data_IF_978700884045
#
_entry.id   IF_978700884045
#
_cell.length_a   1.000
_cell.length_b   1.000
_cell.length_c   1.000
_cell.angle_alpha   90.00
_cell.angle_beta   90.00
_cell.angle_gamma   90.00
#
_symmetry.space_group_name_H-M   'P 1'
#
loop_
_entity.id
_entity.type
_entity.pdbx_description
1 polymer ?
#
# COMPACT_ATOMS: atom_id res chain seq x y z
N UNK A 1 -13.85 1.54 -18.82
CA UNK A 1 -12.79 1.83 -17.75
C UNK A 1 -13.87 2.70 -16.60
N UNK A 2 -13.68 1.97 -15.12
CA UNK A 2 -14.91 2.61 -14.18
C UNK A 2 -13.58 4.30 -14.25
N UNK A 3 -14.46 5.50 -14.04
CA UNK A 3 -13.39 6.63 -13.67
C UNK A 3 -12.78 6.25 -12.26
N UNK A 4 -11.50 6.57 -11.95
CA UNK A 4 -10.73 5.97 -10.67
C UNK A 4 -11.54 7.38 -10.48
N UNK A 5 -11.59 6.95 -8.94
CA UNK A 5 -12.06 7.97 -7.89
C UNK A 5 -10.72 8.90 -7.71
N UNK A 6 -11.10 10.40 -7.21
CA UNK A 6 -10.16 11.39 -7.09
C UNK A 6 -9.61 11.23 -5.73
N UNK A 7 -10.52 10.94 -4.75
CA UNK A 7 -10.08 11.09 -3.34
C UNK A 7 -10.11 9.60 -2.54
N UNK A 8 -9.10 9.76 -1.48
CA UNK A 8 -9.16 8.66 -0.88
C UNK A 8 -9.87 8.30 -0.19
N UNK A 9 -9.82 6.75 0.58
CA UNK A 9 -11.44 6.51 0.99
C UNK A 9 -11.15 6.80 2.83
N UNK A 10 -12.21 7.78 3.11
CA UNK A 10 -12.13 7.67 4.39
C UNK A 10 -13.37 6.43 4.90
N UNK A 11 -13.42 6.82 6.22
CA UNK A 11 -14.16 6.07 7.76
C UNK A 11 -15.17 6.05 7.60
N UNK A 12 -15.78 7.03 7.35
CA UNK A 12 -17.14 7.67 6.70
C UNK A 12 -17.93 7.08 5.77
N UNK A 13 -17.05 7.11 4.66
CA UNK A 13 -17.51 6.39 3.25
C UNK A 13 -17.74 5.29 3.81
N UNK A 14 -16.48 4.00 3.95
CA UNK A 14 -17.07 3.01 4.71
C UNK A 14 -18.09 2.41 5.48
N UNK A 15 -18.52 2.92 6.27
CA UNK A 15 -19.28 3.39 7.99
C UNK A 15 -21.12 3.10 6.94
N UNK A 16 -20.96 4.32 5.86
CA UNK A 16 -22.01 4.78 5.45
C UNK A 16 -22.06 3.43 4.44
N UNK A 17 -21.39 2.97 3.81
CA UNK A 17 -21.75 1.74 2.97
C UNK A 17 -22.00 0.66 3.62
N UNK A 18 -21.45 0.45 4.56
CA UNK A 18 -21.84 -0.38 5.82
C UNK A 18 -23.71 -0.83 6.49
N UNK A 19 -23.38 0.56 6.63
CA UNK A 19 -25.07 1.05 7.29
C UNK A 19 -26.19 0.93 5.63
N UNK A 20 -26.28 1.44 4.80
CA UNK A 20 -26.60 0.69 3.83
C UNK A 20 -26.67 -0.53 3.10
N UNK A 21 -25.85 -1.54 3.50
CA UNK A 21 -26.01 -3.07 3.29
C UNK A 21 -27.33 -3.63 4.20
N UNK A 22 -27.16 -2.93 5.49
CA UNK A 22 -28.40 -3.26 6.36
C UNK A 22 -29.66 -2.66 6.23
N UNK A 23 -29.82 -1.61 5.68
CA UNK A 23 -30.98 -1.03 5.37
C UNK A 23 -31.04 -0.64 3.74
N UNK A 24 -30.90 -1.85 3.03
CA UNK A 24 -30.94 -2.00 1.24
C UNK A 24 -31.71 -0.92 1.04
N UNK A 25 -31.31 0.30 0.65
CA UNK A 25 -32.05 1.74 -0.09
C UNK A 25 -31.81 1.71 -1.46
N UNK A 26 -30.28 1.11 -1.59
CA UNK A 26 -29.53 0.79 -2.97
C UNK A 26 -30.32 -0.53 -3.63
N UNK A 27 -30.08 -0.68 -5.02
CA UNK A 27 -30.27 -2.03 -5.59
C UNK A 27 -28.98 -2.58 -5.64
N UNK A 28 -29.30 -3.87 -5.64
CA UNK A 28 -27.70 -4.56 -5.69
C UNK A 28 -27.04 -4.68 -6.56
N UNK A 29 -26.90 -4.01 -7.80
CA UNK A 29 -26.41 -3.60 -8.58
C UNK A 29 -25.54 -2.30 -8.30
N UNK A 30 -26.34 -1.49 -7.98
CA UNK A 30 -25.47 -0.04 -7.34
C UNK A 30 -24.54 -0.62 -5.86
N UNK A 31 -24.94 -1.61 -4.75
CA UNK A 31 -23.92 -1.77 -4.16
C UNK A 31 -23.01 -2.59 -4.47
N UNK A 32 -22.71 -3.22 -5.72
CA UNK A 32 -21.48 -3.97 -6.18
C UNK A 32 -20.70 -2.44 -7.06
N UNK A 33 -21.54 -1.86 -8.03
CA UNK A 33 -20.80 -0.39 -8.00
C UNK A 33 -20.21 0.52 -7.23
N UNK A 34 -20.70 0.75 -6.05
CA UNK A 34 -19.79 1.36 -4.63
C UNK A 34 -19.24 0.58 -3.89
N UNK A 35 -19.08 -0.53 -3.65
CA UNK A 35 -18.05 -1.44 -3.37
C UNK A 35 -16.64 -1.60 -4.29
N UNK A 36 -17.24 -1.23 -5.84
CA UNK A 36 -15.51 -1.29 -6.23
C UNK A 36 -15.24 0.29 -6.31
N UNK A 37 -16.10 1.20 -6.08
CA UNK A 37 -15.09 2.54 -5.88
C UNK A 37 -14.77 2.63 -4.59
N UNK A 38 -14.93 1.84 -3.75
CA UNK A 38 -14.68 2.00 -2.78
C UNK A 38 -13.36 1.11 -2.44
N UNK A 39 -13.08 0.28 -3.08
CA UNK A 39 -11.86 -0.58 -3.67
C UNK A 39 -11.15 0.67 -4.05
N UNK A 40 -11.64 1.11 -5.13
CA UNK A 40 -10.20 2.00 -5.86
C UNK A 40 -9.74 3.20 -5.08
N UNK A 41 -10.97 3.63 -4.37
CA UNK A 41 -10.53 4.59 -3.56
C UNK A 41 -9.16 4.63 -2.72
N UNK A 42 -9.69 3.17 -2.12
CA UNK A 42 -8.58 2.76 -1.19
C UNK A 42 -7.07 2.44 -2.17
N UNK A 43 -7.38 2.44 -2.92
CA UNK A 43 -5.85 2.22 -3.79
C UNK A 43 -5.02 3.51 -3.89
N UNK A 44 -5.90 4.47 -3.38
CA UNK A 44 -5.48 5.74 -3.49
C UNK A 44 -4.76 5.84 -2.22
N UNK A 45 -5.48 5.52 -0.72
CA UNK A 45 -4.99 5.54 0.28
C UNK A 45 -3.68 4.58 0.40
N UNK A 46 -3.44 3.25 -0.03
CA UNK A 46 -1.85 2.93 -0.56
C UNK A 46 -1.15 3.08 -0.77
N UNK A 47 -1.46 4.27 -2.11
CA UNK A 47 -0.69 4.77 -2.88
C UNK A 47 0.09 5.84 -2.06
N UNK A 48 -0.77 6.57 -1.52
CA UNK A 48 -0.38 7.90 -0.72
C UNK A 48 0.73 7.35 1.10
N UNK A 49 0.11 6.15 1.54
CA UNK A 49 1.15 4.89 2.28
C UNK A 49 2.19 4.75 1.90
N UNK A 50 2.56 4.24 0.74
CA UNK A 50 3.70 4.18 -0.02
C UNK A 50 4.37 5.33 -0.38
N UNK A 51 3.96 6.61 -0.64
CA UNK A 51 4.65 7.36 -0.43
C UNK A 51 5.20 7.79 0.64
N UNK A 52 4.17 8.02 1.90
CA UNK A 52 4.93 8.38 2.82
C UNK A 52 5.68 7.63 3.39
N UNK A 53 6.11 6.41 3.33
CA UNK A 53 7.00 5.36 3.62
C UNK A 53 8.48 5.83 2.73
N UNK A 54 8.37 6.20 1.58
CA UNK A 54 9.35 6.80 0.63
C UNK A 54 9.72 7.84 1.19
N UNK A 55 9.33 8.86 1.41
CA UNK A 55 9.75 9.91 1.72
C UNK A 55 10.40 10.31 2.70
N UNK A 56 9.93 9.35 4.63
CA UNK A 56 10.16 9.09 5.87
C UNK A 56 11.60 8.71 5.63
N UNK A 57 12.01 7.37 4.80
CA UNK A 57 12.85 6.71 4.71
C UNK A 57 14.35 7.41 3.88
N UNK A 58 13.91 8.32 3.34
CA UNK A 58 14.60 9.23 2.18
C UNK A 58 15.01 10.30 3.02
N UNK A 59 14.20 10.80 4.06
CA UNK A 59 14.48 12.00 4.78
C UNK A 59 15.69 11.15 5.79
N UNK A 60 15.81 9.96 6.56
CA UNK A 60 16.29 9.53 7.35
C UNK A 60 18.03 8.88 6.66
N UNK A 61 17.84 8.78 5.60
CA UNK A 61 19.03 8.12 4.49
C UNK A 61 19.78 9.46 4.28
N UNK A 62 19.04 10.21 4.05
CA UNK A 62 19.51 12.28 4.07
C UNK A 62 20.34 12.78 4.64
N UNK A 63 19.55 12.33 6.10
CA UNK A 63 20.20 13.34 7.04
C UNK A 63 21.84 12.21 7.86
N UNK A 64 21.25 11.07 8.20
CA UNK A 64 22.60 10.16 8.54
C UNK A 64 23.64 10.66 6.99
N UNK A 65 23.68 10.20 6.36
CA UNK A 65 24.28 10.88 5.16
C UNK A 65 25.06 12.28 5.54
N UNK A 66 24.32 13.23 5.69
CA UNK A 66 24.51 14.76 6.31
C UNK A 66 25.09 15.02 7.22
N UNK A 67 24.90 14.28 8.33
CA UNK A 67 25.79 13.76 9.65
C UNK A 67 27.23 13.06 9.70
N UNK A 68 27.20 12.24 8.55
CA UNK A 68 28.83 11.56 8.60
C UNK A 68 29.39 12.74 7.88
N UNK A 69 28.76 12.93 7.18
CA UNK A 69 29.59 14.01 6.08
C UNK A 69 30.36 15.26 6.69
N UNK A 70 29.37 16.19 7.10
CA UNK A 70 29.78 16.62 8.64
C UNK A 70 30.83 17.06 9.52
N UNK A 71 30.72 14.97 10.21
CA UNK A 71 31.64 15.06 10.79
C UNK A 71 33.03 14.92 10.25
N UNK A 72 33.02 14.02 9.17
CA UNK A 72 34.52 13.94 8.48
C UNK A 72 34.76 15.60 7.75
N UNK A 73 34.19 16.37 7.27
CA UNK A 73 34.14 17.12 6.43
C UNK A 73 35.12 18.11 8.28
N UNK A 74 34.33 18.46 9.21
CA UNK A 74 34.80 18.95 10.30
C UNK A 74 36.21 18.17 11.03
N UNK A 75 36.67 17.19 10.90
CA UNK A 75 37.68 16.58 10.81
C UNK A 75 38.40 16.44 9.91
N UNK A 76 38.25 16.86 8.60
CA UNK A 76 39.52 17.50 7.56
C UNK A 76 39.90 18.85 8.30
N UNK A 77 38.69 19.91 8.39
CA UNK A 77 39.05 21.06 9.02
C UNK A 77 40.06 21.12 10.12
N UNK A 78 40.10 20.17 10.97
CA UNK A 78 40.98 20.27 11.99
C UNK A 78 42.13 19.95 11.64
N UNK A 79 42.54 18.51 10.69
CA UNK A 79 43.91 18.01 10.15
C UNK A 79 44.83 19.50 9.25
N UNK A 80 43.87 19.98 8.35
CA UNK A 80 44.01 21.48 7.60
C UNK A 80 44.84 22.61 9.24
N UNK A 81 43.97 22.17 9.99
CA UNK A 81 45.01 23.31 10.94
C UNK A 81 46.04 22.69 11.04
N UNK A 82 46.41 21.37 12.00
CA UNK A 82 47.40 20.55 12.30
C UNK A 82 48.37 20.74 11.33
N UNK A 83 48.39 20.54 9.92
CA UNK A 83 49.65 20.44 8.56
C UNK A 83 49.86 22.05 8.54
N UNK A 84 49.18 23.19 8.63
CA UNK A 84 49.49 24.57 8.91
C UNK A 84 50.57 24.53 10.42
N UNK A 85 50.02 24.01 11.34
CA UNK A 85 51.40 24.24 12.45
C UNK A 85 52.64 23.43 12.11
N UNK A 86 52.59 22.42 11.51
CA UNK A 86 53.64 21.56 11.35
C UNK A 86 54.53 22.16 10.04
N UNK A 87 54.08 23.25 9.47
CA UNK A 87 54.22 23.87 8.10
C UNK A 87 54.90 25.28 8.89
N UNK A 88 54.75 25.39 9.69
CA UNK A 88 55.35 26.83 10.36
C UNK A 88 56.30 26.19 11.08
N UNK A 89 56.42 24.97 11.65
CA UNK A 89 57.92 24.71 12.31
C UNK A 89 58.55 24.47 11.15
N UNK A 90 58.28 23.56 10.10
CA UNK A 90 59.02 23.47 9.26
C UNK A 90 60.08 24.81 9.17
N UNK A 91 59.57 26.06 8.66
CA UNK A 91 59.82 26.92 8.37
C UNK A 91 60.60 27.51 9.16
N UNK A 92 60.50 27.15 10.96
CA UNK A 92 61.55 27.53 11.68
C UNK A 92 62.45 26.85 11.73
N UNK A 93 62.40 25.86 11.27
CA UNK A 93 63.68 24.68 11.63
C UNK A 93 64.83 25.45 10.07
N UNK A 94 63.95 25.24 9.00
CA UNK A 94 64.87 25.76 8.06
C UNK A 94 65.46 27.19 7.84
N UNK A 95 65.12 28.23 8.52
CA UNK A 95 65.38 29.19 9.25
C UNK A 95 66.67 29.29 10.30
N UNK A 96 66.17 27.85 10.77
CA UNK A 96 67.40 27.82 12.28
C UNK A 96 69.00 27.58 11.14
N UNK A 97 68.16 26.36 10.41
CA UNK A 97 69.53 26.14 9.46
C UNK A 97 69.96 26.90 8.07
N UNK A 98 69.64 28.14 7.63
CA UNK A 98 70.22 29.10 6.96
C UNK A 98 70.45 30.12 8.01
N UNK A 99 70.62 30.14 9.21
CA UNK A 99 71.64 31.32 9.87
C UNK A 99 73.03 30.28 10.38
N UNK A 100 72.85 28.92 9.65
CA UNK A 100 74.14 28.55 10.02
C UNK A 100 74.18 27.20 10.79
N UNK A 101 74.38 26.02 10.37
CA UNK A 101 74.94 25.12 11.34
C UNK A 101 75.79 25.18 12.42
N UNK A 102 75.34 24.71 14.19
CA UNK A 102 75.85 25.06 14.66
C UNK A 102 76.87 24.62 15.15
N UNK A 103 77.92 24.86 15.20
CA UNK A 103 79.44 24.48 15.60
C UNK A 103 79.10 23.35 17.16
N UNK A 104 77.77 23.50 17.87
CA UNK A 104 78.06 22.63 19.08
C UNK A 104 77.01 21.81 18.83
N UNK A 105 78.12 19.97 19.22
CA UNK A 105 76.98 18.74 18.53
C UNK A 105 75.95 18.29 19.29
N UNK A 106 75.29 19.22 20.55
CA UNK A 106 74.58 19.02 21.24
C UNK A 106 73.19 20.04 21.10
N UNK A 107 73.32 21.33 20.09
CA UNK A 107 72.64 22.04 19.13
C UNK A 107 72.25 21.60 17.91
N UNK A 108 73.47 20.54 17.07
CA UNK A 108 72.82 20.22 16.16
C UNK A 108 71.67 18.64 16.43
N UNK A 109 71.82 17.69 17.23
CA UNK A 109 71.47 16.35 17.87
C UNK A 109 70.03 16.93 18.19
N UNK A 110 69.92 18.22 18.78
CA UNK A 110 68.59 19.09 18.84
C UNK A 110 67.83 18.97 17.52
N UNK A 111 68.44 19.92 16.75
CA UNK A 111 67.57 20.53 15.58
C UNK A 111 67.07 18.69 14.31
N UNK A 112 68.57 18.09 15.03
CA UNK A 112 67.98 16.49 14.36
C UNK A 112 66.43 15.74 14.89
N UNK A 113 66.76 16.00 16.34
CA UNK A 113 65.35 15.13 16.83
C UNK A 113 64.34 16.00 16.47
N UNK A 114 64.47 17.39 16.56
CA UNK A 114 63.21 18.42 15.58
C UNK A 114 62.72 18.03 14.26
N UNK A 115 63.59 17.60 13.29
CA UNK A 115 63.17 17.20 11.90
C UNK A 115 62.44 16.12 12.05
N UNK A 116 63.23 15.05 12.55
CA UNK A 116 62.56 13.22 13.20
C UNK A 116 61.17 13.22 13.54
N UNK A 117 60.99 14.30 14.62
CA UNK A 117 59.53 14.69 15.32
C UNK A 117 58.61 15.14 14.03
N UNK A 118 59.16 16.14 13.60
CA UNK A 118 58.59 16.74 12.22
C UNK A 118 57.98 15.71 11.49
N UNK A 119 59.02 14.77 10.89
CA UNK A 119 58.49 13.99 9.69
C UNK A 119 57.80 12.69 10.33
N UNK A 120 57.73 12.30 11.24
CA UNK A 120 56.70 11.14 12.22
C UNK A 120 55.11 12.53 12.16
N UNK A 121 55.61 13.10 12.60
CA UNK A 121 54.09 14.21 12.55
C UNK A 121 53.47 14.41 11.23
N UNK A 122 54.43 14.48 10.68
CA UNK A 122 53.97 14.34 8.95
C UNK A 122 53.18 12.88 8.68
N UNK A 123 53.93 11.93 8.96
CA UNK A 123 53.42 11.42 8.27
C UNK A 123 52.19 10.47 8.78
N UNK A 124 52.00 10.35 10.28
CA UNK A 124 50.58 10.61 10.74
C UNK A 124 49.59 11.52 10.63
N UNK A 125 49.91 12.77 10.23
CA UNK A 125 48.42 13.38 9.58
C UNK A 125 48.15 13.30 8.14
N UNK A 126 49.29 12.16 7.30
CA UNK A 126 48.92 11.89 6.08
C UNK A 126 47.94 10.60 5.98
N UNK A 127 48.54 10.06 6.78
CA UNK A 127 48.19 8.49 7.65
C UNK A 127 46.59 8.89 7.40
N UNK A 128 46.34 10.18 8.46
CA UNK A 128 44.66 10.23 9.10
C UNK A 128 44.03 10.80 7.97
N UNK A 129 44.95 11.98 6.97
CA UNK A 129 43.90 12.72 6.11
C UNK A 129 43.63 11.81 4.78
N UNK A 130 44.06 10.84 4.39
CA UNK A 130 43.78 9.24 3.77
C UNK A 130 42.70 8.57 3.59
N UNK A 131 42.89 8.18 5.45
CA UNK A 131 41.76 6.94 6.36
C UNK A 131 40.37 7.74 5.84
N UNK A 132 40.25 9.33 6.45
CA UNK A 132 39.09 10.68 6.30
C UNK A 132 38.55 10.52 4.83
N UNK A 133 39.49 10.50 3.87
CA UNK A 133 39.09 10.62 2.38
C UNK A 133 38.58 9.34 1.55
N UNK A 134 39.28 8.10 2.43
CA UNK A 134 38.71 6.66 2.23
C UNK A 134 37.14 6.64 3.12
N UNK A 135 36.88 7.28 4.04
CA UNK A 135 36.02 7.03 4.95
C UNK A 135 34.98 8.35 4.13
N UNK A 136 35.11 8.84 3.74
CA UNK A 136 33.93 10.35 2.89
C UNK A 136 33.71 9.39 1.56
N UNK A 137 34.91 8.65 0.90
CA UNK A 137 34.34 7.97 -0.13
C UNK A 137 33.51 6.23 0.29
N UNK A 138 33.70 5.99 1.01
CA UNK A 138 33.01 4.73 1.70
C UNK A 138 31.40 5.25 1.84
N UNK A 139 31.62 6.41 2.73
CA UNK A 139 30.07 7.02 2.95
C UNK A 139 29.25 7.37 1.54
N UNK A 140 29.86 8.18 0.74
CA UNK A 140 29.18 8.19 -0.79
C UNK A 140 28.65 7.39 -1.06
N UNK A 141 29.70 6.13 -1.59
CA UNK A 141 29.14 4.70 -1.71
C UNK A 141 27.90 4.04 -1.28
N UNK A 142 27.83 3.75 0.02
CA UNK A 142 27.07 3.82 0.77
C UNK A 142 25.51 4.12 0.80
N UNK A 143 25.71 5.77 0.74
CA UNK A 143 24.49 6.29 0.80
C UNK A 143 23.60 6.44 -1.08
N UNK A 144 24.58 6.46 -1.74
CA UNK A 144 24.24 5.91 -3.32
C UNK A 144 23.83 4.19 -3.48
N UNK A 145 24.28 3.38 -2.74
CA UNK A 145 23.33 2.08 -2.55
C UNK A 145 22.31 2.42 -1.49
N UNK A 146 22.00 2.68 -1.05
CA UNK A 146 20.74 2.99 0.29
C UNK A 146 19.87 3.49 -0.83
N UNK A 147 19.99 4.48 -1.63
CA UNK A 147 18.62 5.11 -2.37
C UNK A 147 18.32 4.23 -3.42
N UNK A 148 19.54 3.52 -4.37
CA UNK A 148 19.19 2.45 -5.11
C UNK A 148 17.89 1.53 -4.42
N UNK A 149 18.32 0.90 -3.08
CA UNK A 149 17.61 0.13 -3.08
C UNK A 149 16.30 0.78 -2.47
N UNK A 150 16.24 1.89 -2.20
CA UNK A 150 14.87 2.75 -1.75
C UNK A 150 13.93 2.89 -2.94
N UNK A 151 14.82 3.25 -4.10
CA UNK A 151 14.06 3.50 -5.70
C UNK A 151 13.53 2.10 -6.10
N UNK A 152 14.43 0.78 -5.53
CA UNK A 152 13.72 -0.24 -6.02
C UNK A 152 12.89 -0.80 -5.61
N UNK A 153 12.88 -1.01 -4.30
CA UNK A 153 11.48 -1.14 -2.96
C UNK A 153 10.68 -0.70 -3.16
N UNK A 154 10.27 0.65 -3.44
CA UNK A 154 9.31 1.48 -4.30
C UNK A 154 8.54 0.96 -5.54
N UNK A 155 9.25 0.57 -6.42
CA UNK A 155 9.24 -0.03 -7.85
C UNK A 155 8.23 -1.46 -7.38
N UNK A 156 9.20 -2.18 -6.71
CA UNK A 156 8.84 -3.87 -6.10
C UNK A 156 7.71 -3.45 -5.28
N UNK A 157 6.95 -2.41 -4.80
CA UNK A 157 5.84 -2.70 -4.21
C UNK A 157 4.98 -1.66 -4.86
N UNK A 158 5.14 -0.58 -5.74
CA UNK A 158 3.60 -0.63 -6.25
C UNK A 158 3.13 -1.69 -7.43
N UNK A 159 4.24 -1.91 -7.94
CA UNK A 159 3.86 -2.81 -9.24
C UNK A 159 2.78 -4.44 -8.44
N UNK A 160 3.07 -4.93 -7.66
CA UNK A 160 2.23 -6.00 -7.07
C UNK A 160 0.55 -5.33 -6.62
N UNK A 161 1.09 -4.10 -6.18
CA UNK A 161 -0.09 -3.18 -5.72
C UNK A 161 -1.43 -2.96 -6.60
N UNK A 162 -1.04 -2.30 -8.02
CA UNK A 162 -1.64 -2.48 -8.29
C UNK A 162 -2.29 -3.37 -9.24
N UNK A 163 -1.88 -4.63 -9.40
CA UNK A 163 -2.02 -5.81 -10.13
C UNK A 163 -3.17 -6.73 -9.08
N UNK A 164 -2.82 -6.49 -7.83
CA UNK A 164 -3.78 -6.98 -6.68
C UNK A 164 -5.13 -6.03 -6.49
N UNK A 165 -4.91 -4.75 -6.35
CA UNK A 165 -6.26 -4.06 -6.72
C UNK A 165 -6.95 -4.05 -7.59
N UNK A 166 -6.46 -4.79 -9.25
CA UNK A 166 -7.12 -4.91 -10.40
C UNK A 166 -7.72 -6.26 -9.86
N UNK A 167 -7.13 -7.30 -9.44
CA UNK A 167 -7.87 -8.31 -9.23
C UNK A 167 -9.45 -8.39 -8.29
N UNK A 168 -9.37 -7.67 -7.39
CA UNK A 168 -10.19 -7.12 -6.22
C UNK A 168 -11.35 -6.80 -7.50
N UNK A 169 -11.20 -6.13 -7.83
CA UNK A 169 -11.70 -5.21 -8.99
C UNK A 169 -12.33 -6.47 -10.04
N UNK A 170 -12.00 -7.47 -10.70
CA UNK A 170 -12.13 -8.95 -11.06
C UNK A 170 -12.82 -9.68 -10.29
N UNK A 171 -12.61 -9.83 -9.57
CA UNK A 171 -13.47 -10.66 -8.21
C UNK A 171 -14.43 -10.12 -8.08
N UNK A 172 -14.87 -8.84 -7.50
CA UNK A 172 -16.02 -8.59 -7.47
C UNK A 172 -17.09 -8.30 -8.50
N UNK A 173 -16.77 -8.26 -10.11
CA UNK A 173 -17.14 -8.32 -11.03
C UNK A 173 -17.79 -9.90 -11.39
N UNK A 174 -16.93 -11.10 -10.68
CA UNK A 174 -17.12 -11.86 -11.24
C UNK A 174 -18.06 -12.17 -10.23
N UNK A 175 -18.23 -11.94 -8.74
CA UNK A 175 -18.95 -12.41 -7.96
C UNK A 175 -20.81 -11.62 -8.32
N UNK A 176 -20.39 -10.29 -9.29
CA UNK A 176 -21.58 -9.55 -9.72
C UNK A 176 -22.54 -10.48 -10.48
N UNK A 177 -21.72 -11.16 -11.66
CA UNK A 177 -21.84 -11.95 -12.22
C UNK A 177 -22.50 -13.47 -12.21
N UNK A 178 -21.76 -13.57 -11.18
CA UNK A 178 -22.10 -15.15 -10.34
C UNK A 178 -23.41 -15.05 -9.71
N UNK A 179 -23.81 -14.14 -9.11
CA UNK A 179 -25.00 -13.84 -8.70
C UNK A 179 -26.13 -13.61 -9.22
N UNK A 180 -26.12 -12.58 -10.64
CA UNK A 180 -27.26 -13.03 -11.48
C UNK A 180 -26.90 -14.02 -11.86
N UNK A 181 -26.33 -15.13 -11.95
CA UNK A 181 -26.56 -16.43 -12.66
C UNK A 181 -27.39 -17.18 -11.84
N UNK A 182 -27.12 -16.62 -10.42
CA UNK A 182 -27.59 -17.82 -8.83
C UNK A 182 -29.32 -17.32 -8.79
N UNK A 183 -29.66 -16.16 -9.11
CA UNK A 183 -30.99 -15.28 -9.40
C UNK A 183 -31.70 -15.96 -9.89
N UNK A 184 -30.80 -16.32 -11.12
CA UNK A 184 -32.25 -16.49 -12.34
C UNK A 184 -32.28 -17.85 -12.30
N UNK A 185 -31.52 -19.05 -11.48
CA UNK A 185 -31.58 -20.23 -11.54
C UNK A 185 -33.03 -20.43 -10.26
N UNK A 186 -32.15 -19.98 -9.01
CA UNK A 186 -33.45 -19.58 -8.18
C UNK A 186 -34.38 -18.94 -8.38
N UNK A 187 -34.72 -18.26 -9.20
CA UNK A 187 -36.07 -18.11 -10.01
C UNK A 187 -36.76 -18.99 -10.27
N UNK A 188 -36.18 -20.23 -11.04
CA UNK A 188 -36.67 -20.85 -11.21
C UNK A 188 -37.81 -22.27 -10.68
N UNK A 189 -37.52 -21.81 -9.56
CA UNK A 189 -38.15 -22.75 -8.29
C UNK A 189 -39.52 -22.26 -7.75
N UNK A 190 -39.60 -20.66 -7.36
CA UNK A 190 -41.10 -20.41 -7.43
C UNK A 190 -41.76 -20.04 -8.45
N UNK A 191 -40.88 -20.16 -9.89
CA UNK A 191 -41.49 -19.73 -11.04
C UNK A 191 -42.34 -21.33 -11.32
N UNK A 192 -41.93 -22.49 -11.23
CA UNK A 192 -42.32 -23.69 -11.30
C UNK A 192 -43.26 -24.42 -10.25
N UNK A 193 -42.99 -23.85 -8.64
CA UNK A 193 -43.42 -24.16 -7.23
C UNK A 193 -44.89 -23.56 -7.09
N UNK A 194 -44.79 -22.12 -7.58
CA UNK A 194 -46.37 -21.76 -7.03
C UNK A 194 -47.41 -22.16 -7.96
N UNK A 195 -47.35 -21.96 -9.46
CA UNK A 195 -47.65 -22.70 -10.44
C UNK A 195 -48.85 -24.02 -9.98
N UNK A 196 -47.44 -25.06 -9.49
CA UNK A 196 -48.00 -26.05 -9.21
C UNK A 196 -48.93 -26.57 -8.07
N UNK A 197 -48.29 -25.96 -7.16
CA UNK A 197 -48.95 -25.33 -5.64
C UNK A 197 -50.68 -25.07 -5.76
N UNK A 198 -50.50 -23.95 -7.11
CA UNK A 198 -52.03 -23.48 -7.13
C UNK A 198 -53.12 -24.47 -8.06
N UNK A 199 -52.36 -25.02 -8.91
CA UNK A 199 -53.18 -26.35 -9.52
C UNK A 199 -53.39 -27.64 -8.85
N UNK A 200 -52.49 -27.87 -7.76
CA UNK A 200 -52.90 -28.62 -7.00
C UNK A 200 -54.15 -27.89 -5.73
N UNK A 201 -54.10 -27.12 -5.30
CA UNK A 201 -54.98 -26.80 -4.44
C UNK A 201 -56.62 -26.77 -5.14
N UNK A 202 -56.24 -26.43 -6.78
CA UNK A 202 -57.64 -25.99 -7.16
C UNK A 202 -58.23 -27.55 -7.47
N UNK A 203 -57.17 -29.04 -7.81
CA UNK A 203 -57.60 -29.92 -7.95
C UNK A 203 -58.39 -30.58 -6.52
N UNK A 204 -57.91 -30.24 -5.53
CA UNK A 204 -58.33 -30.38 -4.41
C UNK A 204 -59.85 -29.62 -4.02
N UNK A 205 -60.10 -28.79 -4.29
CA UNK A 205 -61.22 -27.88 -3.98
C UNK A 205 -62.48 -28.14 -5.10
N UNK A 206 -62.38 -29.05 -5.54
CA UNK A 206 -62.76 -29.38 -6.84
C UNK A 206 -63.30 -29.05 -8.37
N UNK A 207 -62.01 -27.90 -8.50
CA UNK A 207 -62.03 -26.51 -9.37
C UNK A 207 -61.62 -27.32 -11.03
N UNK A 208 -60.92 -28.50 -10.89
CA UNK A 208 -60.56 -28.99 -11.47
C UNK A 208 -61.45 -30.79 -11.97
N UNK A 209 -61.94 -30.95 -13.45
CA UNK A 209 -62.49 -32.16 -13.71
C UNK A 209 -61.63 -33.62 -12.86
N UNK A 210 -61.92 -34.22 -12.40
CA UNK A 210 -60.59 -35.12 -11.35
C UNK A 210 -61.36 -36.72 -12.85
N UNK A 211 -62.44 -36.68 -12.98
CA UNK A 211 -62.30 -37.57 -14.68
C UNK A 211 -61.69 -37.43 -15.72
N UNK A 212 -61.17 -39.09 -16.28
CA UNK A 212 -59.97 -38.97 -17.21
C UNK A 212 -61.47 -39.35 -18.53
N UNK A 213 -60.80 -37.98 -18.94
CA UNK A 213 -61.61 -38.00 -20.77
C UNK A 213 -60.44 -37.37 -21.57
N UNK A 214 -60.19 -38.39 -22.01
CA UNK A 214 -58.80 -38.76 -22.83
C UNK A 214 -58.59 -36.93 -23.97
N UNK A 215 -59.21 -36.38 -24.07
CA UNK A 215 -59.70 -35.42 -25.14
C UNK A 215 -59.47 -34.06 -24.60
N UNK A 216 -59.49 -33.66 -23.42
CA UNK A 216 -59.31 -32.35 -22.68
C UNK A 216 -58.00 -31.93 -21.74
N UNK A 217 -56.63 -32.74 -21.90
CA UNK A 217 -55.50 -32.56 -21.53
C UNK A 217 -55.41 -31.26 -21.32
N UNK A 218 -55.50 -30.73 -22.16
CA UNK A 218 -55.39 -29.04 -22.15
C UNK A 218 -56.25 -28.40 -21.07
N UNK A 219 -57.21 -28.48 -20.78
CA UNK A 219 -58.42 -27.71 -20.00
C UNK A 219 -58.03 -28.42 -18.33
N UNK A 220 -57.44 -29.23 -17.87
CA UNK A 220 -57.07 -29.29 -16.95
C UNK A 220 -55.82 -28.66 -16.11
N UNK A 221 -55.12 -27.83 -17.17
CA UNK A 221 -53.64 -27.27 -16.64
C UNK A 221 -54.13 -25.67 -16.92
N UNK A 222 -55.27 -24.98 -16.97
CA UNK A 222 -55.74 -23.90 -17.43
C UNK A 222 -55.14 -22.73 -16.21
N UNK A 223 -55.51 -23.11 -14.66
CA UNK A 223 -54.74 -22.59 -13.52
C UNK A 223 -53.58 -22.67 -13.57
N UNK A 224 -52.63 -23.90 -14.02
CA UNK A 224 -51.47 -23.50 -13.86
C UNK A 224 -51.12 -22.56 -15.09
N UNK A 225 -51.37 -21.91 -16.07
CA UNK A 225 -51.04 -21.38 -17.13
C UNK A 225 -51.02 -19.68 -16.43
N UNK A 226 -52.26 -19.44 -15.83
CA UNK A 226 -52.92 -18.40 -15.27
C UNK A 226 -51.84 -17.82 -14.05
N UNK A 227 -51.73 -19.07 -13.51
CA UNK A 227 -51.02 -18.38 -12.23
C UNK A 227 -49.77 -18.28 -12.93
N UNK A 228 -48.93 -18.56 -13.91
CA UNK A 228 -47.66 -18.65 -14.29
C UNK A 228 -47.87 -16.89 -14.73
N UNK A 229 -48.60 -16.32 -15.28
CA UNK A 229 -48.83 -15.33 -15.78
C UNK A 229 -49.16 -14.39 -15.13
N UNK A 230 -50.11 -14.53 -13.64
CA UNK A 230 -50.28 -13.13 -12.84
C UNK A 230 -48.86 -13.40 -11.85
N UNK A 231 -48.17 -14.43 -11.90
CA UNK A 231 -46.73 -14.91 -11.03
C UNK A 231 -45.91 -13.61 -11.77
N UNK A 232 -45.94 -13.52 -13.46
CA UNK A 232 -44.66 -13.71 -14.34
C UNK A 232 -44.97 -11.68 -13.80
N UNK A 233 -46.68 -11.35 -14.25
CA UNK A 233 -46.66 -9.65 -13.86
C UNK A 233 -46.58 -9.10 -12.58
N UNK A 234 -46.68 -9.80 -11.98
CA UNK A 234 -47.40 -9.11 -10.54
C UNK A 234 -46.45 -9.54 -9.20
N UNK A 235 -45.56 -10.43 -9.34
CA UNK A 235 -44.50 -10.76 -8.35
C UNK A 235 -43.18 -11.31 -8.72
N UNK A 236 -42.83 -11.03 -9.86
CA UNK A 236 -41.55 -11.76 -10.82
C UNK A 236 -40.36 -10.97 -9.87
N UNK A 237 -40.86 -9.67 -10.22
CA UNK A 237 -39.80 -8.53 -9.81
C UNK A 237 -39.58 -8.56 -8.36
N UNK A 238 -40.20 -8.46 -7.77
CA UNK A 238 -40.31 -8.45 -5.81
C UNK A 238 -39.64 -9.95 -5.79
N UNK A 239 -39.63 -11.32 -6.57
CA UNK A 239 -38.77 -12.32 -5.80
C UNK A 239 -37.11 -12.21 -6.60
N UNK A 240 -37.39 -11.57 -7.65
CA UNK A 240 -36.22 -11.67 -8.24
C UNK A 240 -34.82 -10.92 -7.37
N UNK A 241 -35.40 -9.19 -6.82
CA UNK A 241 -35.10 -8.43 -5.92
C UNK A 241 -34.87 -8.90 -4.88
N UNK A 242 -35.90 -9.57 -4.15
CA UNK A 242 -35.14 -10.39 -2.82
C UNK A 242 -34.36 -11.60 -2.68
N UNK A 243 -34.22 -12.34 -3.56
CA UNK A 243 -33.47 -13.74 -4.45
C UNK A 243 -32.02 -12.48 -4.51
N UNK A 244 -31.85 -11.50 -5.12
CA UNK A 244 -30.76 -10.81 -5.33
C UNK A 244 -29.92 -10.22 -4.11
N UNK A 245 -31.07 -9.44 -3.44
CA UNK A 245 -30.88 -9.05 -1.65
C UNK A 245 -29.96 -10.22 -1.25
N UNK A 246 -30.69 -11.13 -1.06
CA UNK A 246 -30.55 -12.42 0.02
C UNK A 246 -28.97 -13.00 -0.82
N UNK A 247 -28.51 -13.20 -1.76
CA UNK A 247 -27.51 -14.07 -2.27
C UNK A 247 -26.24 -12.94 -2.64
N UNK A 248 -26.46 -11.41 -2.49
CA UNK A 248 -25.25 -10.66 -2.50
C UNK A 248 -24.93 -10.30 -1.12
N UNK A 249 -25.69 -10.26 -0.14
CA UNK A 249 -25.51 -10.15 1.18
C UNK A 249 -23.91 -10.04 1.74
N UNK A 250 -23.96 -11.77 1.82
CA UNK A 250 -22.80 -12.50 2.31
C UNK A 250 -21.32 -11.98 2.04
N UNK A 251 -21.41 -12.35 0.37
CA UNK A 251 -20.44 -11.10 -0.20
C UNK A 251 -20.11 -9.65 -0.46
N UNK A 252 -20.99 -8.93 -0.16
CA UNK A 252 -20.75 -7.37 -0.17
C UNK A 252 -20.24 -7.23 1.47
N UNK A 253 -21.04 -7.98 2.18
CA UNK A 253 -20.24 -7.94 3.49
C UNK A 253 -18.90 -8.23 4.37
N UNK A 254 -18.57 -9.51 3.54
CA UNK A 254 -17.61 -9.95 3.39
C UNK A 254 -16.80 -9.23 2.98
N UNK A 255 -16.35 -8.83 1.51
CA UNK A 255 -15.81 -7.63 1.13
C UNK A 255 -15.52 -6.47 1.29
N UNK A 256 -16.94 -5.40 2.29
CA UNK A 256 -16.52 -4.68 3.16
C UNK A 256 -15.54 -5.05 4.27
N UNK A 257 -15.75 -5.70 5.10
CA UNK A 257 -15.34 -6.22 6.02
C UNK A 257 -13.95 -6.69 6.12
N UNK A 258 -13.54 -6.83 5.16
CA UNK A 258 -11.96 -7.02 4.22
C UNK A 258 -11.37 -5.58 4.30
N UNK A 259 -12.30 -4.89 3.47
CA UNK A 259 -11.85 -3.21 3.45
C UNK A 259 -11.75 -2.31 4.54
N UNK A 260 -12.39 -2.74 5.50
CA UNK A 260 -12.22 -2.34 6.65
C UNK A 260 -11.13 -2.41 7.85
N UNK A 261 -10.88 -4.12 7.99
CA UNK A 261 -9.41 -4.89 8.02
C UNK A 261 -8.32 -4.21 7.50
N UNK A 262 -8.14 -3.86 5.98
CA UNK A 262 -7.21 -3.03 5.35
C UNK A 262 -6.85 -1.75 5.89
N UNK A 263 -8.20 -1.04 5.96
CA UNK A 263 -7.84 0.15 6.35
C UNK A 263 -7.58 0.87 7.45
N UNK A 264 -7.54 -0.46 8.57
CA UNK A 264 -7.01 -0.13 9.81
C UNK A 264 -5.70 -0.59 9.90
N UNK A 265 -5.04 -1.60 8.74
CA UNK A 265 -3.88 -1.74 8.90
C UNK A 265 -2.79 -0.40 8.28
N UNK A 266 -3.62 0.44 7.17
CA UNK A 266 -2.84 1.17 6.44
C UNK A 266 -3.14 2.00 7.54
N UNK A 267 -4.18 2.50 8.52
CA UNK A 267 -3.59 3.80 9.81
C UNK A 267 -2.97 3.35 10.58
N UNK A 268 -2.59 2.11 11.48
CA UNK A 268 -2.02 1.78 12.32
C UNK A 268 -0.12 1.75 11.66
N UNK A 269 -0.18 1.53 10.34
CA UNK A 269 1.07 1.74 9.55
C UNK A 269 1.26 3.22 9.65
N UNK A 270 0.60 4.30 8.85
CA UNK A 270 0.32 5.43 9.06
C UNK A 270 1.09 6.58 10.67
N UNK A 271 0.48 6.00 11.37
CA UNK A 271 0.86 6.10 13.00
C UNK A 271 2.04 5.67 12.60
N UNK A 272 2.33 4.81 13.20
CA UNK A 272 4.04 3.65 12.94
C UNK A 272 5.13 4.96 12.87
N UNK A 273 4.99 5.30 11.22
CA UNK A 273 5.75 6.32 10.77
C UNK A 273 5.87 7.57 11.60
N UNK A 274 4.25 8.28 11.56
CA UNK A 274 4.51 9.09 11.87
C UNK A 274 5.30 8.91 13.69
N UNK A 275 5.12 8.69 14.79
CA UNK A 275 5.89 8.56 16.04
C UNK A 275 6.90 7.62 15.44
N UNK A 276 7.42 7.19 14.65
CA UNK A 276 8.99 7.20 14.48
C UNK A 276 9.35 8.28 13.93
N UNK A 277 9.25 8.93 13.59
CA UNK A 277 9.60 10.55 13.28
C UNK A 277 10.01 11.33 14.11
N UNK A 278 8.83 11.33 15.09
CA UNK A 278 8.92 12.05 16.23
C UNK A 278 10.11 11.98 17.49
N UNK A 279 10.48 10.64 17.31
CA UNK A 279 11.27 10.37 18.31
C UNK A 279 13.00 10.49 17.59
N UNK A 280 12.86 10.95 16.29
CA UNK A 280 14.35 11.72 15.49
C UNK A 280 14.30 12.81 15.76
N UNK A 281 13.23 13.40 16.33
CA UNK A 281 13.41 15.08 16.14
C UNK A 281 13.57 15.40 17.96
#
# INVERSE_FOLDING_TARGET
MLPMPVNPLSLSELEDFKRSLSKPELSVKENYQTLRKLYSSFLINETNLSELEYRTTLKTITEDYLVEKSDCKSKIEGLKQQFKQVDNRIIAADQKLIRGIPDDLELMEKLISEQESIVEEQEKLIAAEQELLERISSTDIAHGKSLEKLEQAKINRLQPMTYRFARYTQDILTAEKSNRLKVQLAYLVPLLLVPLFFNYLASKIGLLPVKHSEDHLVLAHYIFFITIILFQFFVSERVVNLLSKLLSTKYLQTSVKKLEQMMNQNKERIRSLEHGNDSIT
#
